data_IF_391963478384
#
_entry.id   IF_391963478384
#
_cell.length_a   1.000
_cell.length_b   1.000
_cell.length_c   1.000
_cell.angle_alpha   90.00
_cell.angle_beta   90.00
_cell.angle_gamma   90.00
#
_symmetry.space_group_name_H-M   'P 1'
#
loop_
_entity.id
_entity.type
_entity.pdbx_description
1 polymer ?
#
# COMPACT_ATOMS: atom_id res chain seq x y z
N UNK A 1 6.56 -10.14 4.71
CA UNK A 1 5.85 -9.09 4.15
C UNK A 1 5.90 -8.20 2.38
N UNK A 2 7.36 -8.21 2.49
CA UNK A 2 8.01 -7.40 0.99
C UNK A 2 9.18 -8.60 0.72
N UNK A 3 9.76 -8.76 -0.33
CA UNK A 3 10.37 -9.51 -0.77
C UNK A 3 11.59 -8.24 -2.00
N UNK A 4 12.87 -8.75 -2.36
CA UNK A 4 13.90 -8.17 -3.17
C UNK A 4 13.15 -7.25 -4.55
N UNK A 5 12.19 -8.30 -5.35
CA UNK A 5 11.43 -7.82 -6.50
C UNK A 5 10.18 -6.35 -5.58
N UNK A 6 9.56 -6.27 -4.61
CA UNK A 6 9.13 -5.10 -4.31
C UNK A 6 10.02 -4.24 -4.00
N UNK A 7 11.12 -4.14 -3.55
CA UNK A 7 12.66 -3.22 -3.63
C UNK A 7 13.05 -2.94 -4.83
N UNK A 8 12.69 -3.26 -5.48
CA UNK A 8 13.69 -2.99 -7.06
C UNK A 8 12.23 -2.74 -8.03
N UNK A 9 11.03 -2.22 -7.68
CA UNK A 9 10.05 -1.69 -8.19
C UNK A 9 10.64 -0.17 -7.49
N UNK A 10 11.09 -0.02 -6.88
CA UNK A 10 11.03 1.63 -6.15
C UNK A 10 12.55 1.83 -6.76
N UNK A 11 13.47 1.28 -6.52
CA UNK A 11 15.00 1.04 -6.87
C UNK A 11 15.84 0.58 -7.92
N UNK A 12 16.63 1.43 -8.50
CA UNK A 12 17.70 0.48 -9.59
C UNK A 12 17.83 -0.90 -8.50
N UNK A 13 18.66 -1.45 -9.69
CA UNK A 13 19.67 -2.47 -8.59
C UNK A 13 20.91 -2.38 -7.90
N UNK A 14 21.52 -0.81 -8.50
CA UNK A 14 22.62 -0.50 -8.50
C UNK A 14 22.18 0.23 -7.03
N UNK A 15 20.82 0.97 -6.64
CA UNK A 15 20.92 1.68 -5.69
C UNK A 15 20.60 0.56 -4.89
N UNK A 16 20.08 -0.51 -4.69
CA UNK A 16 19.95 -1.53 -3.56
C UNK A 16 21.30 -1.72 -3.24
N UNK A 17 22.03 -2.45 -4.08
CA UNK A 17 23.51 -2.71 -3.91
C UNK A 17 24.21 -1.90 -2.97
N UNK A 18 24.59 -0.33 -3.22
CA UNK A 18 25.07 1.03 -2.53
C UNK A 18 23.84 0.92 -1.41
N UNK A 19 23.03 0.97 -1.12
CA UNK A 19 22.40 0.85 0.12
C UNK A 19 22.36 -0.30 1.37
N UNK A 20 22.40 -1.25 0.40
CA UNK A 20 22.68 -2.44 1.09
C UNK A 20 24.18 -2.77 1.34
N UNK A 21 25.15 -2.50 0.78
CA UNK A 21 26.53 -2.65 1.45
C UNK A 21 27.05 -1.58 2.12
N UNK A 22 27.18 -1.76 3.45
CA UNK A 22 27.78 -1.07 4.84
C UNK A 22 29.34 -1.15 4.60
N UNK A 23 30.13 -2.17 3.86
CA UNK A 23 31.33 -2.64 4.47
C UNK A 23 31.94 -2.12 3.06
N UNK A 24 31.68 -1.51 1.60
CA UNK A 24 31.69 -1.59 0.50
C UNK A 24 32.58 -2.47 -0.60
N UNK A 25 31.67 -3.80 -0.45
CA UNK A 25 32.21 -5.14 -1.01
C UNK A 25 31.44 -5.12 -2.46
N UNK A 26 31.01 -3.96 -2.84
CA UNK A 26 30.05 -3.90 -4.08
C UNK A 26 29.15 -5.03 -4.77
N UNK A 27 28.26 -5.43 -3.73
CA UNK A 27 27.37 -6.97 -3.80
C UNK A 27 26.52 -6.37 -2.72
N UNK A 28 25.09 -6.89 -3.35
CA UNK A 28 23.86 -6.75 -2.20
C UNK A 28 24.39 -7.13 -1.03
N UNK A 29 23.85 -7.07 -0.09
CA UNK A 29 23.73 -7.82 1.23
C UNK A 29 22.85 -8.00 1.90
N UNK A 30 22.54 -9.09 1.35
CA UNK A 30 20.71 -9.68 2.08
C UNK A 30 20.66 -9.89 3.12
N UNK A 31 21.54 -9.55 4.20
CA UNK A 31 21.47 -9.86 5.56
C UNK A 31 21.13 -8.18 5.68
N UNK A 32 21.55 -7.34 5.52
CA UNK A 32 21.23 -5.76 6.00
C UNK A 32 19.72 -5.85 5.83
N UNK A 33 19.37 -6.14 4.07
CA UNK A 33 17.95 -6.09 4.01
C UNK A 33 17.22 -6.43 4.53
N UNK A 34 17.15 -7.96 5.10
CA UNK A 34 16.78 -8.38 6.19
C UNK A 34 16.28 -7.76 7.29
N UNK A 35 17.09 -7.23 7.77
CA UNK A 35 17.53 -6.32 9.22
C UNK A 35 16.69 -5.13 8.91
N UNK A 36 16.88 -4.70 7.81
CA UNK A 36 15.81 -2.98 7.43
C UNK A 36 14.45 -4.00 7.08
N UNK A 37 13.75 -4.78 6.22
CA UNK A 37 12.69 -5.47 6.34
C UNK A 37 12.06 -5.56 7.66
N UNK A 38 12.79 -6.32 8.19
CA UNK A 38 12.68 -6.57 9.93
C UNK A 38 12.33 -5.18 10.89
N UNK A 39 12.99 -4.52 10.94
CA UNK A 39 12.92 -3.05 11.48
C UNK A 39 12.09 -2.26 10.87
N UNK A 40 11.26 -2.14 9.50
CA UNK A 40 10.23 -1.10 9.01
C UNK A 40 9.13 -2.52 9.17
N UNK A 41 8.84 -3.65 9.27
CA UNK A 41 7.77 -4.23 9.86
C UNK A 41 7.38 -3.93 11.30
N UNK A 42 8.87 -4.41 12.00
CA UNK A 42 8.42 -3.82 13.66
C UNK A 42 7.61 -2.41 13.62
N UNK A 43 8.26 -1.47 12.98
CA UNK A 43 7.82 0.18 13.52
C UNK A 43 5.94 -0.10 12.71
N UNK A 44 5.90 -0.43 11.37
CA UNK A 44 4.33 -0.93 11.17
C UNK A 44 3.67 -1.45 11.66
N UNK A 45 3.71 -2.54 13.13
CA UNK A 45 3.57 -3.62 14.23
C UNK A 45 3.32 -2.33 15.18
N UNK A 46 3.55 -1.42 15.36
CA UNK A 46 3.57 -0.49 16.37
C UNK A 46 2.07 0.48 16.17
N UNK A 47 1.62 0.45 14.83
CA UNK A 47 0.28 1.02 14.41
C UNK A 47 -0.56 0.33 14.46
N UNK A 48 -0.39 -1.15 13.66
CA UNK A 48 -1.36 -2.03 13.37
C UNK A 48 -1.02 -3.40 13.38
N UNK A 49 -1.94 -4.71 14.07
CA UNK A 49 -2.01 -6.11 13.51
C UNK A 49 -1.36 -6.06 12.35
N UNK A 50 -0.87 -6.71 11.88
CA UNK A 50 -0.06 -6.84 10.39
C UNK A 50 -0.64 -7.98 9.93
N UNK A 51 -1.88 -8.42 8.76
CA UNK A 51 -2.46 -9.36 8.38
C UNK A 51 -1.86 -10.14 7.63
N UNK A 52 -2.27 -11.13 7.29
CA UNK A 52 -1.77 -13.10 6.41
C UNK A 52 -1.86 -11.81 4.69
N UNK A 53 -3.17 -11.25 4.41
CA UNK A 53 -3.14 -10.59 3.18
C UNK A 53 -2.93 -9.31 3.13
N UNK A 54 -1.82 -8.52 3.35
CA UNK A 54 -1.83 -7.17 3.45
C UNK A 54 -2.32 -6.38 1.83
N UNK A 55 -2.80 -5.23 2.23
CA UNK A 55 -3.04 -4.45 1.36
C UNK A 55 -2.25 -4.13 -0.04
N UNK A 56 -2.07 -3.85 -1.34
CA UNK A 56 -0.57 -3.62 -2.19
C UNK A 56 0.09 -2.04 -1.19
N UNK A 57 -0.89 -1.07 -0.72
CA UNK A 57 -0.47 0.04 -0.14
C UNK A 57 0.27 -0.12 1.01
N UNK A 58 -0.50 -1.17 1.96
CA UNK A 58 0.59 -1.55 3.11
C UNK A 58 1.86 -2.26 2.78
N UNK A 59 1.40 -3.07 1.17
CA UNK A 59 3.31 -3.65 0.80
C UNK A 59 4.08 -2.51 0.56
N UNK A 60 3.44 -1.31 -0.40
CA UNK A 60 4.34 -0.37 -0.11
C UNK A 60 4.50 0.71 0.95
N UNK A 61 3.90 0.86 1.60
CA UNK A 61 4.39 1.83 2.60
C UNK A 61 6.16 0.69 3.48
N UNK A 62 5.30 -0.58 3.67
CA UNK A 62 6.94 -1.33 4.21
C UNK A 62 7.91 -1.51 3.38
N UNK A 63 7.64 -1.36 1.90
CA UNK A 63 9.21 -1.03 1.05
C UNK A 63 9.92 0.35 1.31
N UNK A 64 8.83 1.33 1.50
CA UNK A 64 9.33 2.94 1.16
C UNK A 64 10.12 2.38 2.82
N UNK A 65 9.39 2.19 4.25
CA UNK A 65 10.26 2.30 5.20
C UNK A 65 11.33 0.94 5.06
N UNK A 66 11.19 0.14 4.41
CA UNK A 66 12.72 -0.42 4.57
C UNK A 66 13.83 0.55 3.50
N UNK A 67 13.37 1.14 2.48
CA UNK A 67 14.22 1.98 2.00
C UNK A 67 15.05 3.04 2.88
N UNK A 68 14.06 3.64 3.65
CA UNK A 68 14.66 4.77 4.83
C UNK A 68 15.74 4.12 5.60
N UNK A 69 15.06 2.63 6.33
CA UNK A 69 15.74 1.70 7.13
C UNK A 69 17.48 1.92 6.51
N UNK A 70 17.56 1.62 5.50
CA UNK A 70 18.76 1.44 4.47
C UNK A 70 19.71 2.81 4.49
N UNK A 71 18.55 3.74 3.89
CA UNK A 71 19.18 4.85 4.43
C UNK A 71 20.05 5.40 5.33
N UNK A 72 19.16 5.18 6.73
CA UNK A 72 19.37 5.34 7.97
C UNK A 72 20.92 4.52 8.37
N UNK A 73 20.51 3.36 7.72
CA UNK A 73 21.89 2.91 8.28
C UNK A 73 23.14 3.12 7.22
N UNK A 74 23.36 3.82 6.53
CA UNK A 74 24.00 4.29 5.85
C UNK A 74 24.67 5.93 5.80
N UNK A 75 23.75 5.96 6.77
CA UNK A 75 23.97 7.68 7.42
C UNK A 75 23.24 8.32 6.81
N UNK A 76 22.44 8.24 5.84
CA UNK A 76 21.90 9.58 5.15
C UNK A 76 21.29 10.64 6.05
N UNK A 77 21.06 11.80 5.58
CA UNK A 77 20.50 12.84 6.41
C UNK A 77 19.20 12.82 6.97
N UNK A 78 18.70 12.36 7.90
CA UNK A 78 17.39 12.59 7.89
C UNK A 78 16.55 13.19 7.48
N UNK A 79 16.35 14.70 7.09
CA UNK A 79 16.11 15.52 5.67
C UNK A 79 15.93 14.41 4.70
N UNK A 80 16.49 13.84 3.79
CA UNK A 80 16.73 12.98 2.79
C UNK A 80 15.67 12.08 2.37
N UNK A 81 14.92 11.58 3.65
CA UNK A 81 13.58 10.89 3.73
C UNK A 81 12.86 11.15 5.15
N UNK A 82 12.80 12.56 5.23
CA UNK A 82 11.80 12.64 6.42
C UNK A 82 10.26 13.18 5.80
N UNK A 83 10.10 13.52 4.61
CA UNK A 83 8.55 13.85 3.96
C UNK A 83 8.25 12.20 3.55
N UNK A 84 8.36 11.48 3.26
CA UNK A 84 8.52 9.75 3.05
C UNK A 84 8.27 9.67 4.26
N UNK A 85 9.01 9.49 5.42
CA UNK A 85 8.80 9.05 6.89
C UNK A 85 7.57 9.49 7.20
N UNK A 86 7.27 10.40 7.57
CA UNK A 86 5.75 11.62 7.61
C UNK A 86 4.62 11.03 6.91
N UNK A 87 5.04 10.69 5.42
CA UNK A 87 3.95 10.64 4.88
C UNK A 87 3.11 8.75 4.92
N UNK A 88 4.50 8.21 5.51
CA UNK A 88 4.22 6.41 5.79
C UNK A 88 3.22 6.90 7.30
N UNK A 89 3.33 7.33 8.10
CA UNK A 89 3.13 7.37 9.39
C UNK A 89 2.07 8.19 9.31
N UNK A 90 1.48 9.19 8.53
CA UNK A 90 0.16 9.90 8.31
C UNK A 90 -0.99 8.48 7.94
N UNK A 91 -0.69 8.00 7.00
CA UNK A 91 -0.94 6.29 6.02
C UNK A 91 -1.33 5.80 7.40
N UNK A 92 -0.07 5.05 8.02
CA UNK A 92 -0.20 3.89 8.86
C UNK A 92 -0.93 4.47 10.25
N UNK A 93 -1.26 5.93 10.34
CA UNK A 93 -2.39 6.29 11.78
C UNK A 93 -3.48 6.59 11.25
N UNK A 94 -4.27 6.63 9.06
CA UNK A 94 -5.21 6.34 9.20
C UNK A 94 -5.67 5.06 8.70
N UNK A 95 -4.52 3.77 8.72
CA UNK A 95 -5.21 2.43 8.62
C UNK A 95 -5.30 1.90 9.78
N UNK A 96 -4.24 2.17 11.25
CA UNK A 96 -4.79 2.06 12.88
C UNK A 96 -6.17 2.86 12.97
N UNK A 97 -6.96 3.85 13.00
CA UNK A 97 -7.69 3.93 12.59
C UNK A 97 -9.19 3.50 11.85
N UNK A 98 -8.75 2.69 11.07
CA UNK A 98 -9.70 1.74 10.12
C UNK A 98 -10.27 2.67 8.99
N UNK A 99 -9.92 3.77 8.80
CA UNK A 99 -10.03 4.81 7.73
C UNK A 99 -9.49 4.47 6.37
N UNK A 100 -8.38 3.57 6.48
CA UNK A 100 -7.69 2.85 5.44
C UNK A 100 -7.62 1.21 5.77
N UNK A 101 -8.00 0.04 4.78
CA UNK A 101 -8.28 -1.43 5.22
C UNK A 101 -6.70 -1.88 4.57
N UNK A 102 -6.24 -2.91 6.11
CA UNK A 102 -5.04 -2.97 5.88
C UNK A 102 -5.06 -4.58 5.18
N UNK A 103 -6.24 -5.05 5.00
CA UNK A 103 -6.40 -6.58 4.66
C UNK A 103 -6.99 -6.81 3.34
N UNK A 104 -6.60 -7.46 2.66
CA UNK A 104 -8.00 -7.47 1.20
C UNK A 104 -8.85 -9.11 1.83
N UNK A 105 -9.71 -8.14 1.67
CA UNK A 105 -11.49 -8.78 1.96
C UNK A 105 -10.99 -9.71 0.47
N UNK A 106 -10.91 -10.48 0.51
CA UNK A 106 -12.05 -11.53 -0.43
C UNK A 106 -13.09 -11.16 -0.62
N UNK A 107 -14.07 -10.38 -0.90
CA UNK A 107 -15.35 -10.57 -1.13
C UNK A 107 -15.85 -11.40 -1.92
N UNK A 108 -16.04 -12.97 -2.17
CA UNK A 108 -16.99 -13.41 -2.37
C UNK A 108 -18.74 -13.16 -1.87
N UNK A 109 -19.12 -11.63 -2.89
CA UNK A 109 -20.82 -11.50 -2.84
C UNK A 109 -20.63 -10.44 -3.35
N UNK A 110 -21.06 -10.73 -4.78
CA UNK A 110 -21.38 -8.92 -5.35
C UNK A 110 -22.75 -8.85 -4.66
N UNK A 111 -22.61 -7.68 -3.85
CA UNK A 111 -23.37 -7.22 -3.46
C UNK A 111 -24.03 -6.38 -4.63
N UNK A 112 -25.43 -6.76 -5.38
CA UNK A 112 -26.65 -6.07 -5.81
C UNK A 112 -27.12 -5.51 -5.75
N UNK A 113 -26.38 -3.75 -5.29
CA UNK A 113 -27.09 -2.78 -4.77
C UNK A 113 -27.99 -2.40 -5.85
N UNK A 114 -29.26 -2.88 -5.89
CA UNK A 114 -30.37 -2.45 -6.12
C UNK A 114 -30.32 -0.86 -6.23
N UNK A 115 -30.44 -0.50 -7.33
CA UNK A 115 -30.35 1.29 -7.60
C UNK A 115 -31.99 1.59 -7.93
N UNK A 116 -32.18 2.39 -6.42
CA UNK A 116 -33.62 2.41 -6.63
C UNK A 116 -33.89 4.18 -7.25
N UNK A 117 -34.42 3.12 -9.19
CA UNK A 117 -34.90 4.19 -10.25
C UNK A 117 -35.85 3.27 -10.57
N UNK A 118 -37.29 3.71 -9.63
CA UNK A 118 -38.41 3.39 -10.23
C UNK A 118 -38.94 4.46 -11.08
N UNK A 119 -38.74 4.64 -12.35
CA UNK A 119 -39.73 5.40 -13.18
C UNK A 119 -40.93 4.59 -13.52
N UNK A 120 -41.56 5.29 -12.73
CA UNK A 120 -43.33 4.74 -13.11
C UNK A 120 -43.25 5.41 -14.67
N UNK A 121 -42.56 5.05 -15.84
CA UNK A 121 -43.44 5.24 -17.11
C UNK A 121 -45.57 5.06 -17.51
N UNK A 122 -45.88 5.99 -16.84
CA UNK A 122 -47.52 5.93 -17.22
C UNK A 122 -47.29 4.87 -18.96
N UNK A 123 -48.26 4.07 -18.86
CA UNK A 123 -48.81 3.85 -20.23
C UNK A 123 -49.33 5.22 -21.03
N UNK A 124 -48.58 5.43 -22.13
CA UNK A 124 -48.95 6.54 -23.07
C UNK A 124 -50.66 5.44 -23.17
N UNK A 125 -51.63 5.91 -23.23
CA UNK A 125 -52.92 5.55 -23.76
C UNK A 125 -52.99 5.69 -25.20
N UNK A 126 -52.82 4.84 -26.34
CA UNK A 126 -53.13 4.62 -27.81
C UNK A 126 -54.19 5.53 -27.69
N UNK A 127 -54.15 6.51 -28.79
CA UNK A 127 -54.84 7.85 -29.25
C UNK A 127 -55.59 7.40 -30.92
N UNK A 128 -54.89 6.29 -31.00
CA UNK A 128 -55.90 5.62 -32.53
C UNK A 128 -57.20 5.32 -32.25
N UNK A 129 -58.32 5.48 -31.05
CA UNK A 129 -59.60 5.54 -31.43
C UNK A 129 -60.78 6.64 -30.66
N UNK A 130 -59.92 7.47 -31.32
CA UNK A 130 -60.92 9.01 -31.24
C UNK A 130 -60.64 9.62 -32.41
N UNK A 131 -61.74 8.90 -33.07
CA UNK A 131 -62.63 9.56 -34.38
C UNK A 131 -63.25 8.82 -35.10
N UNK A 132 -64.24 8.26 -35.36
CA UNK A 132 -65.28 8.31 -36.39
C UNK A 132 -65.85 9.47 -36.95
#
# INVERSE_FOLDING_TARGET
MIDNDELLKELSKKELEELSDLNGNFKINQDVINDAIKDATSFIASFIVIPKNPTPLLKQICTLLTIIELKRKQNYPKENYKDELEKCESLLIKMANGKIPIELKNESKLIVKQRAFKHNDYIMKDWSSVNG
#
